data_IF_336139481789
#
_entry.id   IF_336139481789
#
_cell.length_a   1.000
_cell.length_b   1.000
_cell.length_c   1.000
_cell.angle_alpha   90.00
_cell.angle_beta   90.00
_cell.angle_gamma   90.00
#
_symmetry.space_group_name_H-M   'P 1'
#
loop_
_entity.id
_entity.type
_entity.pdbx_description
1 polymer ?
#
# COMPACT_ATOMS: atom_id res chain seq x y z
N UNK A 1 10.21 -13.66 -7.04
CA UNK A 1 10.18 -12.59 -6.03
C UNK A 1 11.17 -11.72 -5.42
N UNK A 2 10.46 -10.86 -5.49
CA UNK A 2 11.48 -9.54 -4.77
C UNK A 2 11.40 -9.64 -3.32
N UNK A 3 12.17 -10.17 -2.70
CA UNK A 3 12.32 -10.23 -1.20
C UNK A 3 12.36 -8.41 -0.21
N UNK A 4 12.66 -7.64 -1.16
CA UNK A 4 12.80 -6.45 -1.04
C UNK A 4 11.74 -6.02 -0.42
N UNK A 5 10.59 -5.83 -1.06
CA UNK A 5 9.56 -5.22 -0.65
C UNK A 5 7.94 -5.92 -0.20
N UNK A 6 8.29 -7.10 -0.77
CA UNK A 6 6.87 -8.18 -0.14
C UNK A 6 5.84 -8.08 -1.07
N UNK A 7 5.74 -6.68 -1.74
CA UNK A 7 4.61 -6.35 -3.01
C UNK A 7 4.66 -7.16 -3.93
N UNK A 8 3.68 -8.59 -4.05
CA UNK A 8 3.15 -8.96 -4.84
C UNK A 8 2.23 -8.09 -5.91
N UNK A 9 2.64 -7.95 -7.04
CA UNK A 9 1.48 -7.49 -8.10
C UNK A 9 0.42 -8.27 -8.14
N UNK A 10 -1.14 -7.91 -7.69
CA UNK A 10 -2.24 -8.53 -7.63
C UNK A 10 -2.69 -8.86 -6.67
N UNK A 11 -2.05 -8.49 -5.18
CA UNK A 11 -3.02 -8.64 -4.03
C UNK A 11 -3.83 -7.49 -3.24
N UNK A 12 -3.53 -6.54 -4.27
CA UNK A 12 -4.29 -4.88 -4.21
C UNK A 12 -5.09 -4.77 -4.56
N UNK A 13 -6.60 -5.08 -3.23
CA UNK A 13 -8.07 -4.49 -3.65
C UNK A 13 -8.34 -3.40 -3.04
N UNK A 14 -8.72 -2.25 -3.57
CA UNK A 14 -9.40 -1.10 -3.69
C UNK A 14 -11.14 -1.78 -3.34
N UNK A 15 -11.68 -0.86 -2.14
CA UNK A 15 -13.15 -0.88 -2.41
C UNK A 15 -13.57 0.06 -3.73
N UNK A 16 -14.55 -1.14 -4.30
CA UNK A 16 -15.65 -1.03 -5.15
C UNK A 16 -14.63 -1.29 -6.31
N UNK A 17 -14.09 -2.62 -6.26
CA UNK A 17 -13.42 -2.96 -7.81
C UNK A 17 -14.35 -3.85 -8.09
N UNK A 18 -14.78 -3.70 -9.50
CA UNK A 18 -15.58 -4.96 -10.36
C UNK A 18 -14.85 -6.00 -10.49
N UNK A 19 -14.81 -7.23 -9.77
CA UNK A 19 -14.20 -8.14 -10.83
C UNK A 19 -15.22 -8.55 -12.11
N UNK A 20 -14.58 -8.78 -13.11
CA UNK A 20 -15.17 -9.23 -14.49
C UNK A 20 -15.54 -10.94 -14.78
N UNK A 21 -16.61 -10.97 -15.33
CA UNK A 21 -16.26 -12.55 -15.33
C UNK A 21 -16.49 -12.71 -16.96
N UNK A 22 -15.30 -13.53 -17.33
CA UNK A 22 -15.22 -13.74 -18.89
C UNK A 22 -15.70 -15.06 -19.36
N UNK A 23 -16.44 -14.76 -20.30
CA UNK A 23 -17.16 -16.25 -20.89
C UNK A 23 -16.38 -16.27 -22.29
N UNK A 24 -15.85 -17.54 -22.37
CA UNK A 24 -14.96 -18.06 -23.77
C UNK A 24 -15.94 -19.18 -24.82
N UNK A 25 -16.01 -18.54 -25.75
CA UNK A 25 -16.54 -19.60 -26.64
C UNK A 25 -16.88 -20.67 -26.69
N UNK A 26 -15.68 -21.17 -25.80
CA UNK A 26 -15.71 -22.83 -25.76
C UNK A 26 -16.21 -22.98 -24.10
N UNK A 27 -17.33 -22.16 -23.72
CA UNK A 27 -17.77 -22.43 -22.69
C UNK A 27 -16.67 -22.14 -21.27
N UNK A 28 -15.26 -22.29 -21.39
CA UNK A 28 -14.48 -21.64 -20.19
C UNK A 28 -15.11 -20.48 -19.55
N UNK A 29 -15.08 -20.26 -18.21
CA UNK A 29 -15.05 -19.29 -17.24
C UNK A 29 -13.72 -19.01 -16.99
N UNK A 30 -13.34 -17.98 -16.82
CA UNK A 30 -12.62 -16.97 -15.50
C UNK A 30 -12.83 -15.54 -15.21
N UNK A 31 -12.90 -15.69 -14.29
CA UNK A 31 -12.46 -14.48 -13.38
C UNK A 31 -11.11 -13.70 -12.99
N UNK A 32 -10.80 -12.70 -13.81
CA UNK A 32 -9.46 -12.13 -13.11
C UNK A 32 -9.85 -10.36 -12.76
N UNK A 33 -8.57 -9.71 -11.89
CA UNK A 33 -9.22 -8.61 -11.61
C UNK A 33 -8.45 -7.93 -12.38
N UNK A 34 -8.10 -7.03 -12.86
CA UNK A 34 -7.10 -6.47 -13.85
C UNK A 34 -6.39 -5.30 -13.46
N UNK A 35 -4.58 -5.76 -13.29
CA UNK A 35 -3.60 -5.29 -12.85
C UNK A 35 -3.50 -4.77 -13.97
N UNK A 36 -3.81 -3.35 -14.21
CA UNK A 36 -3.45 -2.77 -15.88
C UNK A 36 -2.03 -2.70 -16.20
N UNK A 37 -1.25 -3.56 -17.27
CA UNK A 37 -0.10 -3.78 -17.37
C UNK A 37 0.32 -4.61 -18.29
N UNK A 38 0.00 -4.53 -19.47
CA UNK A 38 0.84 -4.84 -20.37
C UNK A 38 1.29 -6.53 -20.94
N UNK A 39 1.05 -6.87 -21.87
CA UNK A 39 1.54 -8.19 -22.65
C UNK A 39 2.56 -8.51 -22.13
N UNK A 40 2.18 -10.00 -21.92
CA UNK A 40 3.22 -11.28 -22.51
C UNK A 40 2.92 -12.86 -23.03
N UNK A 41 2.75 -13.06 -23.95
CA UNK A 41 2.18 -14.16 -24.91
C UNK A 41 3.10 -15.79 -24.10
N UNK A 42 2.92 -16.57 -23.12
CA UNK A 42 3.96 -18.14 -23.51
C UNK A 42 2.78 -19.01 -24.15
N UNK A 43 3.31 -20.12 -24.15
CA UNK A 43 2.47 -20.94 -24.86
C UNK A 43 3.80 -22.58 -23.96
N UNK A 44 3.11 -23.61 -23.65
CA UNK A 44 3.35 -24.56 -23.08
C UNK A 44 3.91 -25.33 -24.79
N UNK A 45 4.17 -27.04 -24.53
CA UNK A 45 4.77 -27.53 -23.18
C UNK A 45 5.67 -28.72 -22.64
N UNK A 46 5.58 -29.81 -21.81
CA UNK A 46 5.89 -31.17 -21.35
C UNK A 46 7.87 -31.12 -21.34
N UNK A 47 8.31 -32.16 -20.43
CA UNK A 47 8.16 -33.50 -19.86
C UNK A 47 9.18 -33.61 -18.78
N UNK A 48 9.21 -34.98 -18.47
CA UNK A 48 10.37 -34.98 -17.34
C UNK A 48 11.23 -35.84 -17.52
N UNK A 49 12.28 -36.08 -16.74
CA UNK A 49 13.80 -36.89 -16.37
C UNK A 49 14.35 -36.48 -15.02
N UNK A 50 14.53 -37.89 -14.50
CA UNK A 50 14.90 -37.95 -13.33
C UNK A 50 16.72 -37.99 -12.74
N UNK A 51 17.04 -38.72 -11.41
CA UNK A 51 18.22 -39.51 -11.04
C UNK A 51 19.27 -38.51 -10.46
N UNK A 52 19.13 -38.67 -9.07
CA UNK A 52 20.56 -39.36 -8.13
C UNK A 52 21.59 -38.42 -7.39
N UNK A 53 21.85 -39.00 -6.54
CA UNK A 53 22.55 -38.06 -5.25
C UNK A 53 24.22 -38.14 -5.15
N UNK A 54 24.71 -36.92 -4.81
CA UNK A 54 25.74 -37.56 -4.04
C UNK A 54 26.46 -35.84 -3.07
N UNK A 55 26.76 -35.73 -2.29
CA UNK A 55 27.50 -34.52 -1.66
C UNK A 55 27.90 -34.04 -1.36
N UNK A 56 28.92 -32.65 -2.06
CA UNK A 56 29.67 -32.31 -2.10
C UNK A 56 30.10 -30.57 -1.08
N UNK A 57 31.25 -30.92 -0.27
CA UNK A 57 30.82 -29.73 1.12
C UNK A 57 31.32 -28.55 0.33
N UNK A 58 30.45 -27.37 0.27
CA UNK A 58 31.06 -26.66 -0.54
C UNK A 58 31.08 -25.16 0.90
N UNK A 59 32.69 -24.59 1.26
CA UNK A 59 32.79 -23.86 1.89
C UNK A 59 31.44 -22.50 1.58
N UNK A 60 30.85 -22.38 2.13
CA UNK A 60 29.60 -21.36 2.09
C UNK A 60 30.02 -19.96 2.93
N UNK A 61 30.85 -19.19 1.82
CA UNK A 61 30.66 -17.81 2.52
C UNK A 61 29.35 -17.04 2.68
N UNK A 62 29.04 -16.95 3.10
CA UNK A 62 27.76 -16.48 3.56
C UNK A 62 27.80 -14.87 2.66
N UNK A 63 27.70 -14.33 1.94
CA UNK A 63 27.12 -13.76 1.15
C UNK A 63 25.41 -13.42 1.24
N UNK A 64 25.06 -12.94 2.17
CA UNK A 64 23.72 -12.55 2.80
C UNK A 64 22.87 -11.61 1.87
N UNK A 65 22.92 -11.97 0.13
CA UNK A 65 21.87 -11.78 -0.69
C UNK A 65 20.85 -11.97 -0.86
N UNK A 66 19.87 -11.33 -0.23
CA UNK A 66 18.56 -11.43 0.45
C UNK A 66 17.35 -11.48 -1.11
N UNK A 67 18.18 -11.65 -1.78
CA UNK A 67 17.61 -12.05 -3.67
C UNK A 67 18.23 -12.95 -3.93
N UNK A 68 17.95 -14.25 -4.22
CA UNK A 68 19.40 -15.36 -4.97
C UNK A 68 19.52 -15.01 -6.51
N UNK A 69 20.52 -14.34 -7.21
CA UNK A 69 20.98 -14.14 -8.80
C UNK A 69 20.77 -12.68 -8.87
N UNK A 70 20.69 -11.73 -7.73
CA UNK A 70 20.72 -10.73 -8.37
C UNK A 70 22.13 -10.06 -7.36
N UNK A 71 23.09 -9.12 -7.95
CA UNK A 71 24.11 -7.79 -7.82
C UNK A 71 23.23 -7.11 -6.68
N UNK A 72 24.05 -6.84 -5.53
CA UNK A 72 24.12 -5.87 -4.73
C UNK A 72 23.67 -4.46 -5.34
N UNK A 73 24.59 -4.02 -6.75
CA UNK A 73 24.05 -3.02 -7.16
C UNK A 73 22.99 -3.02 -8.37
N UNK A 74 22.30 -3.96 -8.43
CA UNK A 74 20.76 -4.29 -9.41
C UNK A 74 19.73 -3.89 -8.42
N UNK A 75 20.10 -4.94 -7.41
CA UNK A 75 18.92 -4.57 -5.96
C UNK A 75 18.51 -2.97 -5.72
N UNK A 76 19.78 -2.48 -5.15
CA UNK A 76 19.96 -0.39 -4.96
C UNK A 76 19.06 -0.15 -6.56
N UNK A 77 19.27 -0.32 -7.60
CA UNK A 77 18.67 0.51 -8.95
C UNK A 77 17.38 -0.05 -8.93
N UNK A 78 17.38 -0.91 -8.70
CA UNK A 78 15.57 -1.61 -8.52
C UNK A 78 15.02 -0.70 -7.44
N UNK A 79 15.42 -0.44 -6.47
CA UNK A 79 14.92 0.15 -5.11
C UNK A 79 14.49 1.66 -5.51
N UNK A 80 15.69 2.19 -6.18
CA UNK A 80 15.69 3.31 -6.96
C UNK A 80 14.73 3.79 -7.92
N UNK A 81 14.57 2.64 -9.03
CA UNK A 81 13.24 2.81 -9.50
C UNK A 81 12.20 2.77 -9.45
N UNK A 82 11.80 1.64 -8.19
CA UNK A 82 10.53 1.99 -7.58
C UNK A 82 10.12 2.95 -6.85
N UNK A 83 11.28 3.31 -6.25
CA UNK A 83 10.95 5.13 -5.09
C UNK A 83 10.60 5.83 -6.42
N UNK A 84 11.66 6.28 -7.30
CA UNK A 84 10.86 7.44 -8.41
C UNK A 84 9.79 7.35 -8.82
N UNK A 85 9.59 6.37 -9.36
CA UNK A 85 7.99 5.73 -9.63
C UNK A 85 6.92 6.26 -9.28
N UNK A 86 6.81 5.92 -7.43
CA UNK A 86 6.42 6.57 -6.29
C UNK A 86 6.46 8.32 -6.20
N UNK A 87 7.57 8.57 -6.20
CA UNK A 87 7.43 9.90 -6.76
C UNK A 87 6.73 10.54 -7.44
N UNK A 88 6.83 10.47 -8.79
CA UNK A 88 6.07 10.66 -9.92
C UNK A 88 4.14 10.44 -9.93
N UNK A 89 4.05 9.36 -9.02
CA UNK A 89 2.50 9.43 -8.85
C UNK A 89 2.42 10.85 -7.55
N UNK A 90 2.87 10.44 -6.04
CA UNK A 90 2.91 11.38 -5.46
C UNK A 90 2.97 12.75 -5.54
N UNK A 91 3.82 13.06 -6.76
CA UNK A 91 3.53 14.63 -7.27
C UNK A 91 2.43 14.62 -7.90
N UNK A 92 2.28 14.10 -8.61
CA UNK A 92 0.80 13.91 -9.01
C UNK A 92 -1.06 14.10 -8.06
N UNK A 93 -0.62 13.57 -7.61
CA UNK A 93 -1.76 13.66 -6.42
C UNK A 93 -1.20 15.08 -5.66
N UNK A 94 -0.05 15.65 -5.59
CA UNK A 94 -0.33 16.51 -4.34
C UNK A 94 -0.50 17.34 -5.74
N UNK A 95 -0.33 17.87 -6.66
CA UNK A 95 -0.70 18.65 -7.55
C UNK A 95 -2.34 18.89 -7.61
N UNK A 96 -2.71 17.73 -7.51
CA UNK A 96 -4.50 17.61 -7.48
C UNK A 96 -4.87 18.35 -6.53
N UNK A 97 -4.55 17.75 -5.44
CA UNK A 97 -5.10 17.97 -4.04
C UNK A 97 -4.85 19.27 -3.77
N UNK A 98 -3.75 20.37 -4.10
CA UNK A 98 -3.50 21.48 -4.09
C UNK A 98 -4.29 22.48 -4.73
N UNK A 99 -4.12 21.93 -6.22
CA UNK A 99 -5.64 22.60 -7.27
C UNK A 99 -6.80 22.89 -6.15
N UNK A 100 -7.20 21.58 -5.72
CA UNK A 100 -8.68 21.38 -5.02
C UNK A 100 -8.90 22.26 -3.95
N UNK A 101 -7.35 22.76 -3.52
CA UNK A 101 -7.56 23.28 -2.07
C UNK A 101 -7.38 22.20 -0.58
N UNK A 102 -7.27 21.34 -0.68
CA UNK A 102 -6.94 19.96 -0.30
C UNK A 102 -6.38 20.30 0.43
N UNK A 103 -6.38 19.83 2.00
CA UNK A 103 -5.29 19.56 2.95
C UNK A 103 -5.48 18.30 2.79
N UNK A 104 -3.97 17.41 3.02
CA UNK A 104 -3.93 15.93 2.99
C UNK A 104 -2.83 15.33 4.22
N UNK A 105 -3.36 14.70 5.14
CA UNK A 105 -2.32 14.36 5.97
C UNK A 105 -2.22 12.40 6.18
N UNK A 106 -0.82 12.18 6.28
CA UNK A 106 -0.76 10.75 6.37
C UNK A 106 -0.81 10.13 7.97
N UNK A 107 -1.28 9.59 8.32
CA UNK A 107 -0.87 8.95 9.50
C UNK A 107 -0.45 7.52 9.80
N UNK A 108 1.03 7.62 10.03
CA UNK A 108 2.08 6.42 10.50
C UNK A 108 1.85 5.98 11.91
N UNK A 109 2.13 4.89 12.22
CA UNK A 109 2.15 4.32 13.63
C UNK A 109 2.54 2.67 13.45
N UNK A 110 2.55 2.43 14.68
CA UNK A 110 3.03 1.12 14.94
C UNK A 110 1.46 0.19 14.80
N UNK A 111 0.84 -0.60 14.30
CA UNK A 111 -0.20 -1.69 14.83
C UNK A 111 -0.64 -1.22 16.62
N UNK A 112 -2.00 -0.81 16.38
CA UNK A 112 -2.72 -0.37 17.75
C UNK A 112 -2.16 0.46 18.80
N UNK A 113 -1.50 1.45 17.73
CA UNK A 113 -1.00 2.85 18.28
C UNK A 113 -2.20 3.98 18.34
N UNK A 114 -2.93 3.07 18.23
CA UNK A 114 -4.91 4.14 17.90
C UNK A 114 -5.13 5.31 17.12
N UNK A 115 -4.66 4.94 15.95
CA UNK A 115 -4.71 5.89 14.93
C UNK A 115 -6.17 6.12 14.31
N UNK A 116 -6.72 4.97 13.98
CA UNK A 116 -8.25 4.87 13.84
C UNK A 116 -9.08 5.41 14.76
N UNK A 117 -8.99 4.96 16.40
CA UNK A 117 -9.97 5.77 17.67
C UNK A 117 -9.61 7.40 17.35
N UNK A 118 -8.04 8.09 17.06
CA UNK A 118 -7.78 9.32 16.90
C UNK A 118 -8.54 10.11 15.52
N UNK A 119 -8.81 9.01 14.83
CA UNK A 119 -9.42 9.44 13.14
C UNK A 119 -11.13 9.62 13.58
N UNK A 120 -11.55 8.63 14.09
CA UNK A 120 -13.09 8.51 14.83
C UNK A 120 -13.11 9.85 15.58
N UNK A 121 -12.60 10.65 16.54
CA UNK A 121 -12.84 11.48 17.53
C UNK A 121 -12.68 12.30 16.96
N UNK A 122 -11.42 12.94 16.16
CA UNK A 122 -11.14 14.00 15.25
C UNK A 122 -12.58 14.70 14.09
N UNK A 123 -12.54 13.70 13.08
CA UNK A 123 -14.43 13.60 12.61
C UNK A 123 -14.97 13.71 13.53
N UNK A 124 -15.49 12.94 14.61
CA UNK A 124 -16.56 13.97 15.16
C UNK A 124 -16.42 15.23 15.92
N UNK A 125 -15.52 15.46 16.36
CA UNK A 125 -15.29 17.41 16.65
C UNK A 125 -14.83 17.87 15.39
N UNK A 126 -14.87 18.00 14.77
CA UNK A 126 -14.60 18.20 13.14
C UNK A 126 -15.89 18.26 12.10
N UNK A 127 -17.01 17.71 12.48
CA UNK A 127 -18.18 17.59 12.12
C UNK A 127 -18.49 19.18 11.51
N UNK A 128 -19.15 19.29 10.29
CA UNK A 128 -19.87 20.29 10.03
C UNK A 128 -18.39 21.28 10.09
N UNK A 129 -17.98 21.55 9.84
CA UNK A 129 -16.95 22.38 10.09
C UNK A 129 -15.80 22.61 8.73
N UNK A 130 -15.64 21.37 7.85
CA UNK A 130 -14.78 21.18 7.35
C UNK A 130 -15.32 19.67 6.12
N UNK A 131 -15.51 19.83 5.16
CA UNK A 131 -15.85 18.39 4.22
C UNK A 131 -14.38 17.98 4.39
N UNK A 132 -14.57 16.34 5.09
CA UNK A 132 -13.65 15.21 5.18
C UNK A 132 -14.11 13.96 4.64
N UNK A 133 -12.73 13.38 3.87
CA UNK A 133 -12.55 11.93 3.39
C UNK A 133 -11.86 11.64 4.19
N UNK A 134 -11.56 9.77 4.32
CA UNK A 134 -10.62 9.07 4.64
C UNK A 134 -10.49 8.17 3.75
N UNK A 135 -8.86 7.95 3.52
CA UNK A 135 -8.48 6.37 3.01
C UNK A 135 -7.64 5.91 3.97
N UNK A 136 -8.15 4.37 4.15
CA UNK A 136 -8.08 3.45 5.32
C UNK A 136 -7.16 2.87 4.10
N UNK A 137 -5.87 2.19 4.79
CA UNK A 137 -4.94 0.82 4.32
C UNK A 137 -4.45 0.31 5.55
N UNK A 138 -5.37 -1.00 5.24
CA UNK A 138 -4.90 -1.88 6.49
C UNK A 138 -4.34 -3.25 5.16
N UNK A 139 -3.68 -4.51 5.55
CA UNK A 139 -3.35 -5.44 5.11
C UNK A 139 -4.72 -6.20 4.56
N UNK A 140 -5.45 -6.37 5.41
CA UNK A 140 -6.75 -7.62 5.20
C UNK A 140 -7.81 -6.47 5.96
N UNK A 141 -9.47 -6.87 5.44
CA UNK A 141 -10.53 -6.29 6.27
C UNK A 141 -10.89 -5.22 6.16
N UNK A 142 -12.01 -4.64 6.42
CA UNK A 142 -12.68 -3.41 6.39
C UNK A 142 -13.10 -2.94 7.70
N UNK A 143 -12.25 -3.11 9.00
CA UNK A 143 -13.18 -3.04 10.10
C UNK A 143 -12.62 -1.43 10.63
N UNK A 144 -11.59 -0.99 10.15
CA UNK A 144 -11.29 0.33 10.39
C UNK A 144 -11.78 1.17 9.55
N UNK A 145 -12.03 1.47 8.62
CA UNK A 145 -12.94 1.89 7.58
C UNK A 145 -14.37 2.04 7.60
N UNK A 146 -14.95 0.86 8.50
CA UNK A 146 -16.56 0.79 8.88
C UNK A 146 -16.74 1.52 10.21
N UNK A 147 -15.51 1.26 11.01
CA UNK A 147 -16.01 2.47 12.45
C UNK A 147 -15.69 4.10 11.64
N UNK A 148 -14.72 4.13 11.19
CA UNK A 148 -14.90 5.54 10.06
C UNK A 148 -16.24 6.28 9.86
N UNK A 149 -16.53 5.34 8.76
CA UNK A 149 -17.77 5.20 8.17
C UNK A 149 -19.09 5.83 9.04
N UNK A 150 -19.38 5.08 10.50
CA UNK A 150 -20.16 5.05 11.40
C UNK A 150 -19.85 6.67 12.21
N UNK A 151 -19.13 7.35 11.11
CA UNK A 151 -19.45 8.43 11.96
C UNK A 151 -20.21 9.66 11.08
N UNK A 152 -19.87 8.88 9.98
CA UNK A 152 -20.77 9.94 8.72
C UNK A 152 -19.71 10.43 7.88
N UNK A 153 -18.48 9.99 7.87
CA UNK A 153 -17.49 10.51 6.81
C UNK A 153 -17.11 9.79 5.82
N UNK A 154 -17.14 9.90 4.45
CA UNK A 154 -16.70 9.24 3.40
C UNK A 154 -15.31 8.73 3.76
N UNK A 155 -15.42 6.91 4.31
CA UNK A 155 -14.40 6.10 3.96
C UNK A 155 -13.74 5.18 2.63
N UNK A 156 -12.91 5.01 2.06
CA UNK A 156 -12.36 3.88 1.25
C UNK A 156 -11.42 3.11 1.52
N UNK A 157 -11.58 1.96 1.62
CA UNK A 157 -10.45 0.49 2.70
C UNK A 157 -9.79 0.35 1.08
N UNK A 158 -8.26 0.04 1.37
CA UNK A 158 -7.55 -0.05 0.64
C UNK A 158 -6.85 -1.67 1.37
N UNK A 159 -6.82 -2.46 0.48
CA UNK A 159 -6.53 -3.65 1.12
C UNK A 159 -5.38 -3.81 0.15
N UNK A 160 -4.00 -3.97 1.13
CA UNK A 160 -2.69 -4.10 0.72
C UNK A 160 -2.32 -5.70 0.47
N UNK A 161 -3.29 -6.70 1.24
CA UNK A 161 -2.89 -7.73 1.07
C UNK A 161 -1.48 -8.12 1.91
N UNK A 162 -0.25 -8.52 1.46
CA UNK A 162 0.66 -8.68 2.08
C UNK A 162 1.79 -7.83 1.78
N UNK A 163 1.32 -6.30 1.54
CA UNK A 163 1.94 -4.88 1.62
C UNK A 163 2.41 -4.53 3.10
N UNK A 164 3.23 -3.72 3.32
CA UNK A 164 3.40 -3.06 4.89
C UNK A 164 3.29 -1.67 5.04
N UNK A 165 2.62 -0.88 3.46
CA UNK A 165 2.43 0.29 3.26
C UNK A 165 1.10 0.83 2.51
N UNK A 166 1.07 1.74 2.54
CA UNK A 166 0.38 2.53 1.27
C UNK A 166 1.45 3.06 0.13
N UNK A 167 0.95 3.07 -1.02
CA UNK A 167 2.07 3.96 -2.35
C UNK A 167 1.33 4.92 -2.64
N UNK A 168 1.90 5.97 -3.74
CA UNK A 168 1.12 6.97 -4.32
C UNK A 168 0.09 6.30 -5.12
N UNK A 169 0.28 5.21 -5.83
CA UNK A 169 -0.69 4.62 -6.89
C UNK A 169 -1.93 4.61 -6.07
N UNK A 170 -2.11 3.30 -5.19
CA UNK A 170 -2.63 3.22 -4.37
C UNK A 170 -3.50 4.74 -3.69
N UNK A 171 -3.04 5.33 -3.25
CA UNK A 171 -3.76 6.41 -2.62
C UNK A 171 -4.53 7.15 -3.82
N UNK A 172 -4.06 7.54 -4.70
CA UNK A 172 -4.56 7.92 -5.99
C UNK A 172 -5.44 7.39 -6.55
N UNK A 173 -5.47 6.14 -6.76
CA UNK A 173 -6.99 5.15 -6.93
C UNK A 173 -7.71 5.33 -6.26
N UNK A 174 -7.79 5.21 -4.88
CA UNK A 174 -8.70 5.54 -3.93
C UNK A 174 -9.14 6.99 -3.39
N UNK A 175 -8.77 7.74 -3.85
CA UNK A 175 -9.06 9.10 -4.21
C UNK A 175 -9.94 9.72 -4.89
N UNK A 176 -9.99 9.23 -6.28
CA UNK A 176 -10.75 8.99 -7.43
C UNK A 176 -12.24 8.47 -7.18
N UNK A 177 -12.15 7.72 -6.23
CA UNK A 177 -13.64 7.31 -5.60
C UNK A 177 -14.05 8.56 -4.63
N UNK A 178 -13.53 9.37 -4.28
CA UNK A 178 -14.27 10.14 -3.63
C UNK A 178 -14.53 11.36 -3.71
N UNK A 179 -15.62 11.62 -3.00
CA UNK A 179 -16.52 12.87 -3.40
C UNK A 179 -16.34 13.70 -2.44
N UNK A 180 -15.21 14.08 -2.42
CA UNK A 180 -14.71 15.00 -1.51
C UNK A 180 -14.62 16.63 -2.10
N UNK A 181 -15.40 17.29 -1.33
CA UNK A 181 -15.34 18.81 -1.98
C UNK A 181 -14.51 19.93 -1.75
N UNK A 182 -14.11 21.16 -2.60
CA UNK A 182 -13.26 21.37 -2.65
C UNK A 182 -12.64 22.10 -1.21
N UNK A 183 -11.48 22.67 -0.71
CA UNK A 183 -11.25 23.17 0.60
C UNK A 183 -11.37 21.98 1.66
N UNK A 184 -11.52 20.76 1.38
CA UNK A 184 -11.63 19.88 2.28
C UNK A 184 -9.99 19.32 2.71
N UNK A 185 -10.78 18.48 3.84
CA UNK A 185 -9.45 17.04 4.72
C UNK A 185 -9.50 16.20 4.17
N UNK A 186 -8.04 15.47 3.80
CA UNK A 186 -8.53 13.97 3.51
C UNK A 186 -7.14 13.66 4.62
N UNK A 187 -7.83 12.54 4.78
CA UNK A 187 -7.64 11.87 6.08
C UNK A 187 -6.61 10.62 5.31
N UNK A 188 -5.25 10.60 5.47
CA UNK A 188 -4.94 9.01 5.46
C UNK A 188 -4.33 8.49 6.68
N UNK A 189 -5.21 6.93 6.68
CA UNK A 189 -5.01 5.98 7.44
C UNK A 189 -3.80 4.93 7.28
N UNK A 190 -2.78 5.01 7.29
CA UNK A 190 -1.90 3.67 6.19
C UNK A 190 -1.62 2.87 7.67
N UNK A 191 -1.07 1.83 6.57
CA UNK A 191 -0.73 0.33 7.80
C UNK A 191 -0.29 0.66 8.76
N UNK A 192 -0.60 -0.16 9.67
CA UNK A 192 0.30 -0.21 11.21
C UNK A 192 1.76 -0.59 10.78
N UNK A 193 2.50 0.39 10.69
CA UNK A 193 3.66 -0.35 10.62
C UNK A 193 5.10 0.99 10.20
N UNK A 194 6.19 1.68 11.30
CA UNK A 194 6.87 2.73 11.22
C UNK A 194 8.28 2.56 10.51
N UNK A 195 8.27 1.67 9.74
CA UNK A 195 9.10 1.36 8.67
C UNK A 195 9.04 1.78 7.57
N UNK A 196 8.38 0.70 6.84
CA UNK A 196 8.19 1.07 5.63
C UNK A 196 7.37 1.78 4.50
N UNK A 197 6.61 2.67 5.80
CA UNK A 197 5.62 3.78 5.16
C UNK A 197 6.52 5.28 5.45
N UNK A 198 7.97 5.39 6.07
CA UNK A 198 8.39 6.28 5.83
C UNK A 198 9.23 6.86 4.60
N UNK A 199 9.25 5.66 3.99
CA UNK A 199 10.07 5.55 2.33
C UNK A 199 9.16 6.60 1.24
N UNK A 200 8.03 5.54 1.77
CA UNK A 200 6.60 5.92 0.43
C UNK A 200 6.04 7.74 0.41
N UNK A 201 6.66 8.68 -0.04
CA UNK A 201 5.56 9.62 -0.34
C UNK A 201 4.29 9.38 -0.88
N UNK A 202 2.85 10.24 -0.77
CA UNK A 202 1.76 9.56 -1.23
C UNK A 202 1.20 10.66 -1.88
N UNK A 203 1.78 12.04 -1.61
CA UNK A 203 1.45 13.45 -1.68
C UNK A 203 0.90 14.25 -1.10
N UNK A 204 0.79 13.40 0.36
CA UNK A 204 0.53 14.57 1.70
C UNK A 204 0.88 15.66 1.81
N UNK A 205 0.69 16.95 2.71
CA UNK A 205 1.20 17.73 3.08
C UNK A 205 1.95 17.48 3.99
N UNK A 206 1.52 16.89 5.15
CA UNK A 206 2.32 16.34 6.40
C UNK A 206 2.17 14.59 6.80
N UNK A 207 3.07 14.09 7.00
CA UNK A 207 3.52 12.98 7.37
C UNK A 207 3.64 12.48 9.36
N UNK A 208 2.45 12.28 10.10
CA UNK A 208 2.15 12.36 11.18
C UNK A 208 2.38 11.54 12.05
N UNK A 209 3.58 10.89 12.56
CA UNK A 209 4.09 9.87 13.15
C UNK A 209 2.86 9.81 14.55
N UNK A 210 2.04 8.37 15.04
CA UNK A 210 1.41 8.68 16.29
C UNK A 210 2.07 7.33 16.77
N UNK A 211 2.12 7.79 18.35
CA UNK A 211 3.15 6.45 19.38
C UNK A 211 1.94 6.79 20.59
N UNK A 212 2.10 4.95 20.80
CA UNK A 212 1.23 5.04 22.32
C UNK A 212 2.57 4.81 23.33
N UNK A 213 2.24 4.72 24.90
CA UNK A 213 2.91 5.27 25.68
C UNK A 213 3.68 3.53 25.78
N UNK A 214 2.35 2.33 25.67
CA UNK A 214 2.31 1.14 25.86
C UNK A 214 3.86 0.43 24.26
N UNK A 215 3.96 1.46 23.45
CA UNK A 215 4.97 0.72 22.86
C UNK A 215 6.59 0.99 23.28
N UNK A 216 6.58 2.11 24.02
CA UNK A 216 7.65 2.30 25.41
C UNK A 216 8.21 3.41 25.00
N UNK A 217 9.24 4.22 25.77
CA UNK A 217 9.60 5.65 25.62
C UNK A 217 10.52 6.04 24.28
N UNK A 218 11.50 4.66 24.22
CA UNK A 218 12.43 4.78 23.04
C UNK A 218 11.88 4.68 21.81
N UNK A 219 10.83 4.55 21.10
CA UNK A 219 10.45 4.82 19.90
C UNK A 219 10.72 5.88 19.24
N UNK A 220 11.09 7.18 19.88
CA UNK A 220 10.74 8.44 18.69
C UNK A 220 12.63 8.46 18.55
N UNK A 221 13.19 7.49 19.83
CA UNK A 221 15.13 7.72 19.18
C UNK A 221 14.76 6.86 18.39
N UNK A 222 14.30 5.44 18.05
CA UNK A 222 14.64 4.52 17.39
C UNK A 222 14.11 4.80 15.78
N UNK A 223 13.08 5.43 15.71
CA UNK A 223 12.18 6.30 14.80
C UNK A 223 11.91 7.34 14.34
N UNK A 224 13.19 8.38 14.18
CA UNK A 224 13.46 9.52 14.33
C UNK A 224 12.38 10.11 12.82
#
# INVERSE_FOLDING_TARGET
MCTVCGCGQGETKIEGDLEHEHRHEDGTVHSHAHGHGGEHVHAHPHAPGGLSYAPRQHSHGHEHTHAPGLSPGRMVQIEQDILAKNNAYASANRKLWQARGLFAANLVSSPGSGKTTLLVETIGRLAGRHPLAVIEGDQQTSNDAERIRATGAQAIQVNTGKGCHLDAHMVGHAFERLDLAQGGLLLIENVGNLVCPAEFDLGEAHKVVILSVTEGEDKPLKYP
#
